data_IF_647997809793
#
_entry.id   IF_647997809793
#
_cell.length_a   1.000
_cell.length_b   1.000
_cell.length_c   1.000
_cell.angle_alpha   90.00
_cell.angle_beta   90.00
_cell.angle_gamma   90.00
#
_symmetry.space_group_name_H-M   'P 1'
#
loop_
_entity.id
_entity.type
_entity.pdbx_description
1 polymer ?
#
# COMPACT_ATOMS: atom_id res chain seq x y z
N UNK A 1 12.13 -28.79 -36.04
CA UNK A 1 12.28 -29.37 -34.40
C UNK A 1 13.13 -28.44 -33.50
N UNK A 2 14.29 -27.63 -34.18
CA UNK A 2 14.54 -26.49 -33.31
C UNK A 2 13.85 -25.42 -33.20
N UNK A 3 13.44 -25.10 -34.43
CA UNK A 3 12.51 -23.82 -34.12
C UNK A 3 10.99 -24.20 -33.39
N UNK A 4 10.18 -24.98 -32.93
CA UNK A 4 9.64 -25.42 -32.44
C UNK A 4 9.85 -25.53 -31.02
N UNK A 5 11.24 -25.78 -30.75
CA UNK A 5 11.36 -25.93 -29.41
C UNK A 5 11.86 -24.70 -28.65
N UNK A 6 12.41 -23.78 -29.98
CA UNK A 6 13.14 -22.44 -29.04
C UNK A 6 11.60 -21.19 -29.13
N UNK A 7 10.23 -21.62 -29.60
CA UNK A 7 9.23 -21.03 -29.40
C UNK A 7 8.14 -21.77 -28.55
N UNK A 8 8.83 -23.06 -28.08
CA UNK A 8 8.01 -23.27 -26.78
C UNK A 8 8.97 -22.65 -25.58
N UNK A 9 9.98 -22.64 -25.74
CA UNK A 9 11.14 -21.56 -24.76
C UNK A 9 10.90 -20.47 -24.54
N UNK A 10 10.26 -20.00 -25.69
CA UNK A 10 9.94 -18.15 -25.53
C UNK A 10 9.05 -18.00 -24.52
N UNK A 11 8.25 -18.74 -24.45
CA UNK A 11 6.89 -18.99 -23.52
C UNK A 11 6.43 -19.25 -21.87
N UNK A 12 7.60 -19.19 -21.49
CA UNK A 12 7.50 -19.46 -20.27
C UNK A 12 7.32 -18.60 -18.83
N UNK A 13 7.54 -17.06 -19.72
CA UNK A 13 7.48 -16.04 -19.27
C UNK A 13 5.69 -15.45 -19.49
N UNK A 14 4.52 -15.56 -18.28
CA UNK A 14 2.79 -14.83 -18.51
C UNK A 14 3.23 -13.78 -19.25
N UNK A 15 2.41 -13.99 -20.49
CA UNK A 15 1.97 -12.70 -21.54
C UNK A 15 0.76 -12.00 -21.36
N UNK A 16 0.04 -12.33 -20.75
CA UNK A 16 -1.25 -12.29 -20.60
C UNK A 16 -1.98 -12.13 -19.36
N UNK A 17 -1.16 -11.16 -18.56
CA UNK A 17 -1.57 -10.74 -16.97
C UNK A 17 -2.92 -10.22 -16.66
N UNK A 18 -3.41 -10.40 -15.73
CA UNK A 18 -4.25 -9.83 -15.15
C UNK A 18 -4.08 -9.23 -13.72
N UNK A 19 -3.78 -7.84 -13.35
CA UNK A 19 -3.89 -7.42 -11.97
C UNK A 19 -5.28 -7.37 -11.23
N UNK A 20 -5.96 -7.66 -10.31
CA UNK A 20 -7.24 -7.34 -9.55
C UNK A 20 -6.78 -6.53 -8.58
N UNK A 21 -5.76 -5.86 -8.15
CA UNK A 21 -4.62 -5.11 -7.35
C UNK A 21 -4.07 -4.17 -8.04
N UNK A 22 -3.77 -2.67 -7.44
CA UNK A 22 -3.44 -1.57 -7.85
C UNK A 22 -1.97 -1.54 -7.65
N UNK A 23 -1.70 -2.32 -6.81
CA UNK A 23 0.42 -2.58 -6.24
C UNK A 23 0.61 -3.24 -7.24
N UNK A 24 0.35 -4.49 -7.84
CA UNK A 24 0.85 -5.24 -9.15
C UNK A 24 0.92 -4.14 -10.20
N UNK A 25 -0.43 -3.68 -10.31
CA UNK A 25 -0.32 -3.33 -11.56
C UNK A 25 0.75 -1.86 -12.10
N UNK A 26 0.77 -0.94 -10.83
CA UNK A 26 2.11 -0.43 -10.32
C UNK A 26 3.23 -0.38 -10.78
N UNK A 27 3.70 -2.12 -9.79
CA UNK A 27 4.85 -2.79 -9.81
C UNK A 27 5.28 -2.98 -11.46
N UNK A 28 4.28 -3.41 -12.15
CA UNK A 28 4.57 -4.13 -13.56
C UNK A 28 4.79 -2.51 -14.63
N UNK A 29 4.39 -2.09 -14.16
CA UNK A 29 4.04 0.00 -15.16
C UNK A 29 5.64 0.23 -15.20
N UNK A 30 6.24 -0.13 -13.15
CA UNK A 30 7.61 0.16 -12.82
C UNK A 30 8.77 -0.17 -13.77
N UNK A 31 8.32 -1.70 -14.11
CA UNK A 31 9.21 -2.73 -14.38
C UNK A 31 9.19 -2.91 -16.18
N UNK A 32 8.31 -1.49 -16.92
CA UNK A 32 8.22 -1.55 -18.14
C UNK A 32 7.63 -2.29 -18.65
N UNK A 33 6.95 -3.63 -18.39
CA UNK A 33 6.35 -4.38 -18.65
C UNK A 33 4.90 -4.56 -19.06
N UNK A 34 4.20 -3.39 -18.83
CA UNK A 34 2.58 -3.06 -19.32
C UNK A 34 1.91 -3.68 -19.89
N UNK A 35 2.76 -3.87 -21.23
CA UNK A 35 2.32 -4.21 -22.72
C UNK A 35 1.63 -5.61 -22.32
N UNK A 36 2.00 -6.43 -20.94
CA UNK A 36 1.72 -7.99 -20.20
C UNK A 36 0.46 -7.71 -20.01
N UNK A 37 -0.06 -6.58 -18.96
CA UNK A 37 -1.60 -6.10 -18.40
C UNK A 37 -2.46 -6.13 -19.82
N UNK A 38 -3.58 -7.05 -19.60
CA UNK A 38 -4.50 -7.04 -20.08
C UNK A 38 -5.86 -6.58 -19.67
N UNK A 39 -5.83 -6.62 -18.09
CA UNK A 39 -6.63 -6.22 -17.00
C UNK A 39 -6.37 -5.52 -15.98
N UNK A 40 -7.06 -4.92 -15.48
CA UNK A 40 -6.93 -4.23 -14.36
C UNK A 40 -8.04 -4.05 -13.02
N UNK A 41 -7.76 -3.90 -12.00
CA UNK A 41 -9.04 -2.87 -11.26
C UNK A 41 -9.27 -1.81 -11.31
N UNK A 42 -10.40 -1.73 -11.05
CA UNK A 42 -11.06 -0.73 -11.09
C UNK A 42 -10.82 0.52 -10.22
N UNK A 43 -9.96 0.09 -8.80
CA UNK A 43 -9.11 1.05 -8.33
C UNK A 43 -8.10 1.68 -8.42
N UNK A 44 -7.82 1.17 -9.42
CA UNK A 44 -6.42 1.48 -9.90
C UNK A 44 -5.91 3.22 -10.09
N UNK A 45 -5.02 3.60 -9.60
CA UNK A 45 -5.11 5.03 -9.54
C UNK A 45 -3.53 5.65 -9.83
N UNK A 46 -2.37 4.08 -9.71
CA UNK A 46 -1.51 4.49 -10.61
C UNK A 46 -0.57 3.25 -11.29
N UNK A 47 -0.35 3.83 -13.07
CA UNK A 47 0.04 4.74 -13.13
C UNK A 47 -1.15 5.24 -13.75
N UNK A 48 -1.74 6.51 -13.64
CA UNK A 48 -3.03 7.01 -14.40
C UNK A 48 -3.14 6.78 -15.53
N UNK A 49 -2.38 6.52 -16.37
CA UNK A 49 -2.49 6.15 -17.68
C UNK A 49 -3.46 4.51 -17.83
N UNK A 50 -2.69 4.09 -17.06
CA UNK A 50 -3.08 2.39 -16.62
C UNK A 50 -4.93 2.17 -16.70
N UNK A 51 -5.69 3.22 -16.47
CA UNK A 51 -7.33 2.86 -16.49
C UNK A 51 -7.92 3.47 -18.10
N UNK A 52 -6.53 3.85 -19.34
CA UNK A 52 -7.35 4.41 -20.20
C UNK A 52 -6.77 3.40 -21.38
N UNK A 53 -5.73 2.56 -21.05
CA UNK A 53 -4.89 1.64 -21.98
C UNK A 53 -5.73 -0.02 -21.29
N UNK A 54 -5.83 0.09 -20.38
CA UNK A 54 -6.38 -1.37 -19.92
C UNK A 54 -7.51 -1.40 -19.76
N UNK A 55 -8.21 -2.64 -19.83
CA UNK A 55 -9.79 -3.41 -19.40
C UNK A 55 -9.72 -3.63 -18.09
N UNK A 56 -11.27 -2.45 -17.47
CA UNK A 56 -11.53 -2.89 -16.27
C UNK A 56 -12.26 -3.93 -15.86
N UNK A 57 -11.63 -5.07 -14.91
CA UNK A 57 -12.43 -6.35 -14.93
C UNK A 57 -12.84 -6.35 -13.08
N UNK A 58 -11.84 -5.64 -12.32
CA UNK A 58 -12.53 -6.03 -11.07
C UNK A 58 -12.78 -4.60 -10.17
N UNK A 59 -13.49 -5.21 -9.36
CA UNK A 59 -13.41 -3.87 -8.14
C UNK A 59 -12.43 -4.80 -7.10
N UNK A 60 -12.49 -3.72 -6.01
CA UNK A 60 -11.61 -4.87 -4.73
C UNK A 60 -12.01 -5.94 -3.76
N UNK A 61 -13.70 -5.93 -3.98
CA UNK A 61 -13.98 -7.28 -3.19
C UNK A 61 -14.96 -8.24 -4.09
N UNK A 62 -14.88 -7.64 -5.62
CA UNK A 62 -15.52 -8.25 -6.71
C UNK A 62 -15.09 -8.42 -7.82
N UNK A 63 -14.96 -9.29 -8.88
CA UNK A 63 -14.67 -9.70 -10.39
C UNK A 63 -15.98 -9.74 -10.92
N UNK A 64 -15.56 -8.91 -12.39
CA UNK A 64 -16.38 -10.05 -13.55
C UNK A 64 -15.43 -11.41 -13.87
N UNK A 65 -16.01 -12.43 -13.50
CA UNK A 65 -15.11 -13.43 -13.78
C UNK A 65 -15.42 -13.95 -15.40
N UNK A 66 -16.47 -13.42 -15.96
CA UNK A 66 -16.90 -13.86 -17.20
C UNK A 66 -16.03 -13.26 -18.24
N UNK A 67 -16.12 -11.96 -17.69
CA UNK A 67 -14.75 -11.11 -18.74
C UNK A 67 -13.71 -11.43 -18.63
N UNK A 68 -13.28 -11.92 -17.33
CA UNK A 68 -11.75 -12.22 -16.86
C UNK A 68 -11.57 -13.71 -17.78
N UNK A 69 -12.22 -14.45 -17.73
CA UNK A 69 -12.09 -15.75 -18.70
C UNK A 69 -12.06 -15.72 -20.15
N UNK A 70 -12.81 -14.60 -20.92
CA UNK A 70 -13.14 -14.04 -22.15
C UNK A 70 -11.77 -13.38 -22.40
N UNK A 71 -10.89 -12.67 -21.44
CA UNK A 71 -9.64 -12.09 -21.81
C UNK A 71 -8.51 -13.27 -21.76
N UNK A 72 -8.71 -14.73 -21.61
CA UNK A 72 -7.76 -15.94 -21.60
C UNK A 72 -6.99 -15.35 -20.73
N UNK A 73 -6.79 -15.19 -19.76
CA UNK A 73 -4.86 -14.75 -19.34
C UNK A 73 -4.46 -15.83 -18.54
N UNK A 74 -3.12 -15.35 -19.19
CA UNK A 74 -2.23 -16.60 -18.29
C UNK A 74 -1.66 -17.02 -16.31
N UNK A 75 -1.91 -15.69 -16.41
CA UNK A 75 -2.21 -15.51 -14.99
C UNK A 75 -2.94 -14.27 -14.35
N UNK A 76 -3.42 -14.45 -13.34
CA UNK A 76 -4.12 -13.46 -12.63
C UNK A 76 -3.56 -13.20 -10.80
N UNK A 77 -3.31 -11.95 -10.85
CA UNK A 77 -2.53 -11.36 -9.39
C UNK A 77 -3.64 -10.75 -8.95
N UNK A 78 -3.69 -11.47 -7.29
CA UNK A 78 -4.49 -9.97 -6.51
C UNK A 78 -3.93 -10.23 -5.27
N UNK A 79 -4.49 -9.77 -4.21
CA UNK A 79 -3.99 -9.53 -3.03
C UNK A 79 -4.65 -10.46 -1.79
N UNK A 80 -4.26 -11.43 -1.10
CA UNK A 80 -4.79 -11.44 0.78
C UNK A 80 -5.80 -12.22 0.68
N UNK A 81 -6.46 -12.71 1.55
CA UNK A 81 -7.07 -13.23 2.03
C UNK A 81 -8.82 -13.10 1.45
N UNK A 82 -8.77 -11.73 1.77
CA UNK A 82 -10.18 -11.01 1.50
C UNK A 82 -10.99 -10.83 -0.40
N UNK A 83 -9.70 -11.39 -1.16
CA UNK A 83 -9.68 -11.82 -2.78
C UNK A 83 -10.25 -13.15 -2.87
N UNK A 84 -9.94 -13.65 -1.48
CA UNK A 84 -10.20 -15.49 -1.71
C UNK A 84 -11.13 -16.31 -2.45
N UNK A 85 -12.28 -15.66 -2.31
CA UNK A 85 -13.81 -16.03 -3.42
C UNK A 85 -13.45 -15.88 -4.62
N UNK A 86 -12.67 -14.74 -4.81
CA UNK A 86 -12.54 -14.72 -6.62
C UNK A 86 -11.40 -15.72 -7.08
N UNK A 87 -10.31 -15.92 -6.35
CA UNK A 87 -9.71 -17.00 -6.73
C UNK A 87 -9.84 -18.18 -6.65
N UNK A 88 -10.89 -19.09 -5.80
CA UNK A 88 -11.38 -19.61 -6.04
C UNK A 88 -12.03 -19.98 -7.28
N UNK A 89 -13.38 -19.21 -7.82
CA UNK A 89 -13.61 -18.83 -9.02
C UNK A 89 -13.18 -19.02 -10.11
N UNK A 90 -11.99 -18.67 -9.77
CA UNK A 90 -11.02 -18.69 -10.99
C UNK A 90 -10.21 -19.87 -10.99
N UNK A 91 -9.59 -20.57 -10.11
CA UNK A 91 -9.06 -21.82 -10.26
C UNK A 91 -10.05 -22.52 -10.79
N UNK A 92 -11.28 -22.37 -10.12
CA UNK A 92 -12.59 -23.50 -10.59
C UNK A 92 -12.46 -23.59 -11.92
N UNK A 93 -12.31 -22.54 -12.45
CA UNK A 93 -12.18 -21.90 -14.21
C UNK A 93 -11.36 -22.37 -14.98
N UNK A 94 -10.26 -22.78 -14.43
CA UNK A 94 -8.82 -23.26 -14.82
C UNK A 94 -7.78 -22.44 -14.85
N UNK A 95 -7.76 -21.18 -14.68
CA UNK A 95 -7.09 -20.27 -14.52
C UNK A 95 -6.05 -19.97 -13.35
N UNK A 96 -5.02 -19.92 -13.84
CA UNK A 96 -3.99 -19.49 -12.88
C UNK A 96 -3.71 -18.38 -12.15
N UNK A 97 -3.65 -18.43 -11.01
CA UNK A 97 -3.82 -17.56 -9.47
C UNK A 97 -2.72 -17.42 -8.74
N UNK A 98 -2.33 -16.06 -8.62
CA UNK A 98 -1.24 -15.92 -7.17
C UNK A 98 -1.90 -14.68 -6.57
N UNK A 99 -1.96 -15.35 -5.24
CA UNK A 99 -2.34 -14.44 -4.24
C UNK A 99 -1.18 -13.85 -3.37
N UNK A 100 -1.31 -12.46 -3.24
CA UNK A 100 0.25 -11.74 -2.45
C UNK A 100 -0.80 -11.60 -1.60
N UNK A 101 0.04 -12.16 -0.19
CA UNK A 101 -0.52 -12.27 1.40
C UNK A 101 0.59 -11.20 2.22
N UNK A 102 0.95 -10.17 1.63
CA UNK A 102 2.30 -9.46 2.36
C UNK A 102 1.59 -8.38 2.58
N UNK A 103 1.62 -8.18 4.41
CA UNK A 103 1.47 -6.98 5.00
C UNK A 103 2.80 -6.32 5.72
N UNK A 104 3.64 -6.07 5.06
CA UNK A 104 5.03 -5.56 5.61
C UNK A 104 5.71 -4.55 4.42
N UNK A 105 6.57 -3.76 5.10
CA UNK A 105 7.76 -3.56 4.25
C UNK A 105 8.32 -4.55 3.64
N UNK A 106 8.84 -5.35 4.23
CA UNK A 106 9.64 -6.58 3.53
C UNK A 106 8.79 -7.66 2.37
N UNK A 107 7.58 -7.68 3.02
CA UNK A 107 6.29 -8.39 2.07
C UNK A 107 6.12 -7.49 0.95
N UNK A 108 6.39 -6.05 0.90
CA UNK A 108 6.15 -5.05 0.19
C UNK A 108 7.43 -5.60 -1.22
N UNK A 109 8.62 -5.75 -0.65
CA UNK A 109 9.71 -6.11 -1.54
C UNK A 109 9.70 -7.65 -2.01
N UNK A 110 9.12 -8.51 -1.59
CA UNK A 110 9.00 -9.65 -2.01
C UNK A 110 7.99 -9.38 -2.88
N UNK A 111 7.09 -8.81 -2.83
CA UNK A 111 5.89 -8.84 -4.22
C UNK A 111 6.16 -8.29 -5.32
N UNK A 112 6.99 -7.29 -5.44
CA UNK A 112 7.74 -6.02 -6.61
C UNK A 112 9.15 -7.67 -7.20
N UNK A 113 9.57 -8.18 -6.57
CA UNK A 113 10.15 -8.95 -6.66
C UNK A 113 9.93 -10.22 -7.18
N UNK A 114 8.82 -11.11 -6.75
CA UNK A 114 8.12 -11.87 -7.47
C UNK A 114 7.49 -11.77 -8.48
N UNK A 115 7.09 -10.71 -8.64
CA UNK A 115 6.64 -9.26 -10.29
C UNK A 115 7.48 -9.69 -11.01
N UNK A 116 8.41 -8.90 -10.91
CA UNK A 116 10.06 -8.78 -11.82
C UNK A 116 10.28 -10.38 -11.76
N UNK A 117 10.22 -11.33 -11.02
CA UNK A 117 10.63 -12.70 -11.89
C UNK A 117 9.72 -12.85 -12.78
N UNK A 118 8.16 -12.87 -12.30
CA UNK A 118 7.35 -13.52 -13.25
C UNK A 118 7.08 -12.74 -14.55
N UNK A 119 7.54 -11.50 -14.46
CA UNK A 119 8.01 -10.67 -15.92
C UNK A 119 8.98 -10.89 -16.42
N UNK A 120 9.98 -11.79 -16.26
CA UNK A 120 11.00 -11.47 -16.84
C UNK A 120 12.40 -10.18 -16.60
N UNK A 121 11.82 -9.70 -15.40
CA UNK A 121 12.86 -8.58 -14.70
C UNK A 121 13.38 -8.29 -13.40
N UNK A 122 13.75 -9.48 -13.17
CA UNK A 122 14.34 -10.01 -11.81
C UNK A 122 15.68 -9.28 -11.06
N UNK A 123 16.29 -8.97 -12.35
CA UNK A 123 17.37 -7.86 -12.21
C UNK A 123 16.94 -6.43 -11.78
N UNK A 124 16.04 -5.67 -13.04
CA UNK A 124 15.56 -4.49 -12.56
C UNK A 124 14.94 -4.29 -11.54
N UNK A 125 14.21 -5.69 -10.66
CA UNK A 125 13.54 -5.46 -9.91
C UNK A 125 14.22 -5.20 -8.67
N UNK A 126 15.41 -5.66 -8.57
CA UNK A 126 16.30 -6.33 -7.51
C UNK A 126 16.67 -4.48 -7.29
N UNK A 127 17.33 -3.96 -8.69
CA UNK A 127 17.63 -2.39 -8.53
C UNK A 127 16.75 -1.41 -7.98
N UNK A 128 15.63 -1.49 -8.58
CA UNK A 128 14.46 -1.02 -8.27
C UNK A 128 14.35 -0.84 -6.14
N UNK A 129 14.31 -1.90 -6.00
CA UNK A 129 14.30 -2.50 -4.58
C UNK A 129 15.61 -1.72 -3.69
N UNK A 130 16.70 -1.74 -4.61
CA UNK A 130 17.86 -1.51 -3.83
C UNK A 130 17.94 0.21 -3.58
N UNK A 131 17.42 0.90 -4.72
CA UNK A 131 16.89 2.36 -4.63
C UNK A 131 16.25 2.59 -3.88
N UNK A 132 14.88 1.98 -3.69
CA UNK A 132 14.18 1.71 -2.42
C UNK A 132 14.51 1.93 -1.03
N UNK A 133 15.63 0.93 -0.68
CA UNK A 133 16.05 0.70 0.68
C UNK A 133 17.40 1.57 0.75
N UNK A 134 18.01 2.30 -0.45
CA UNK A 134 18.51 3.14 0.12
C UNK A 134 18.70 4.42 0.53
N UNK A 135 16.96 5.06 -0.12
CA UNK A 135 16.61 6.05 0.50
C UNK A 135 15.77 5.95 1.41
N UNK A 136 15.26 4.78 1.87
CA UNK A 136 15.12 4.46 3.47
C UNK A 136 16.28 4.39 4.21
N UNK A 137 17.32 4.13 3.72
CA UNK A 137 18.37 3.79 5.13
C UNK A 137 18.82 5.61 5.75
N UNK A 138 18.66 6.15 4.20
CA UNK A 138 19.14 8.20 4.17
C UNK A 138 18.08 8.67 5.29
N UNK A 139 16.62 8.46 5.30
CA UNK A 139 16.00 8.78 6.25
C UNK A 139 15.61 8.69 7.16
N UNK A 140 15.78 7.19 7.90
CA UNK A 140 16.17 6.17 8.76
C UNK A 140 17.37 6.76 9.62
N UNK A 141 18.52 7.42 9.17
CA UNK A 141 20.20 7.82 9.17
C UNK A 141 19.35 9.57 9.81
N UNK A 142 18.32 10.10 9.02
CA UNK A 142 18.38 11.51 9.26
C UNK A 142 17.57 11.64 10.78
N UNK A 143 16.56 10.84 10.61
CA UNK A 143 15.66 10.81 11.67
C UNK A 143 15.64 9.88 13.15
N UNK A 144 16.98 9.18 12.90
CA UNK A 144 17.51 8.65 14.33
C UNK A 144 18.13 9.78 14.93
N UNK A 145 18.70 10.82 14.66
CA UNK A 145 19.58 12.09 15.24
C UNK A 145 18.16 12.65 16.02
N UNK A 146 17.16 12.81 15.77
CA UNK A 146 16.16 13.41 16.68
C UNK A 146 16.51 12.99 17.85
N UNK A 147 16.48 14.30 18.75
CA UNK A 147 16.16 14.61 20.38
C UNK A 147 14.73 13.70 20.59
N UNK A 148 13.70 14.16 20.02
CA UNK A 148 12.36 13.66 20.26
C UNK A 148 11.56 12.85 19.28
N UNK A 149 10.99 12.10 19.32
CA UNK A 149 9.78 11.50 18.25
C UNK A 149 8.82 11.92 18.52
N UNK A 150 8.15 12.25 17.20
CA UNK A 150 6.63 12.23 17.68
C UNK A 150 5.76 11.32 17.80
N UNK A 151 4.89 11.45 18.84
CA UNK A 151 3.58 10.25 19.11
C UNK A 151 2.68 10.39 17.75
N UNK A 152 2.41 9.23 16.79
CA UNK A 152 1.75 9.55 15.83
C UNK A 152 0.32 8.37 16.04
N UNK A 153 -0.92 9.35 15.77
CA UNK A 153 -1.68 8.45 15.49
C UNK A 153 -2.29 8.46 14.65
N UNK A 154 -2.15 6.94 13.66
CA UNK A 154 -2.36 6.80 11.99
C UNK A 154 -4.17 6.63 12.06
N UNK A 155 -4.81 6.91 11.47
CA UNK A 155 -6.17 6.65 11.28
C UNK A 155 -6.65 6.26 9.73
N UNK A 156 -6.84 4.75 9.46
CA UNK A 156 -7.07 4.04 8.03
C UNK A 156 -8.72 4.54 7.78
N UNK A 157 -9.48 4.63 8.94
CA UNK A 157 -10.88 4.81 8.90
C UNK A 157 -11.92 5.51 10.27
N UNK A 158 -12.52 5.90 9.68
CA UNK A 158 -13.17 7.10 10.80
C UNK A 158 -14.45 6.50 11.51
N UNK A 159 -15.27 5.98 11.04
CA UNK A 159 -16.12 5.17 11.71
C UNK A 159 -16.28 4.07 10.91
N UNK A 160 -16.20 2.58 11.99
CA UNK A 160 -15.62 2.97 13.85
C UNK A 160 -14.03 3.25 13.02
N UNK A 161 -13.30 3.63 14.01
CA UNK A 161 -11.91 4.02 13.85
C UNK A 161 -11.04 2.71 13.60
N UNK A 162 -10.06 3.00 12.82
CA UNK A 162 -9.50 1.67 12.52
C UNK A 162 -8.18 2.40 12.73
N UNK A 163 -6.84 1.56 13.59
CA UNK A 163 -5.64 2.17 13.39
C UNK A 163 -5.00 1.69 12.42
N UNK A 164 -3.87 1.95 11.98
CA UNK A 164 -2.69 1.99 10.74
C UNK A 164 -2.46 0.27 10.84
N UNK A 165 -1.98 -0.50 9.55
CA UNK A 165 -1.71 -1.53 9.31
C UNK A 165 -0.65 -1.74 9.36
N UNK A 166 -0.01 -3.17 9.29
CA UNK A 166 1.38 -3.27 9.75
C UNK A 166 2.46 -1.99 8.71
N UNK A 167 2.41 -2.80 7.56
CA UNK A 167 3.40 -1.63 6.82
C UNK A 167 3.38 -0.25 7.54
N UNK A 168 2.37 0.50 7.57
CA UNK A 168 1.79 1.54 7.59
C UNK A 168 2.98 2.48 9.08
N UNK A 169 2.59 1.29 10.15
CA UNK A 169 3.33 1.32 11.58
C UNK A 169 4.97 1.36 11.48
N UNK A 170 4.84 0.42 10.19
CA UNK A 170 6.39 0.39 9.90
C UNK A 170 7.37 1.55 8.99
N UNK A 171 6.45 2.63 8.63
CA UNK A 171 6.76 3.24 7.49
C UNK A 171 7.09 4.84 8.69
N UNK A 172 5.88 4.21 9.65
CA UNK A 172 6.03 6.02 10.58
C UNK A 172 7.41 5.55 11.68
N UNK A 173 7.57 3.90 12.16
CA UNK A 173 8.71 4.20 12.62
C UNK A 173 10.38 4.57 11.89
N UNK A 174 10.07 4.08 10.71
CA UNK A 174 10.94 3.99 9.57
C UNK A 174 11.43 5.58 9.62
N UNK A 175 10.30 6.43 9.35
CA UNK A 175 10.22 7.99 9.43
C UNK A 175 10.62 8.70 10.90
N UNK A 176 10.66 8.33 12.14
CA UNK A 176 11.49 8.15 12.95
C UNK A 176 9.95 8.93 14.41
N UNK A 177 8.69 8.24 13.43
CA UNK A 177 7.61 8.65 14.51
C UNK A 177 7.58 7.39 15.53
N UNK A 178 6.98 7.42 16.22
CA UNK A 178 6.18 6.50 17.28
C UNK A 178 4.91 6.38 17.13
N UNK A 179 4.02 5.11 16.51
CA UNK A 179 2.88 4.88 16.36
C UNK A 179 2.60 4.18 17.80
N UNK A 180 1.09 5.18 17.92
CA UNK A 180 0.67 4.92 19.53
C UNK A 180 -0.18 3.65 19.55
N UNK A 181 -0.58 2.74 18.57
CA UNK A 181 -1.40 1.49 18.39
C UNK A 181 -0.40 0.52 17.70
N UNK A 182 1.13 0.55 17.50
CA UNK A 182 1.60 -0.36 17.51
C UNK A 182 1.63 -1.87 17.62
N UNK A 183 1.00 -1.89 18.63
CA UNK A 183 0.47 -2.90 19.02
C UNK A 183 -0.94 -4.05 18.11
N UNK A 184 -1.55 -2.98 17.83
CA UNK A 184 -2.84 -3.62 16.95
C UNK A 184 -2.41 -3.84 15.69
N UNK A 185 -0.86 -3.04 15.21
CA UNK A 185 -0.94 -2.91 13.57
C UNK A 185 -0.85 -4.70 13.63
N UNK A 186 -0.14 -5.14 14.03
CA UNK A 186 0.01 -6.75 14.12
C UNK A 186 -1.31 -7.54 13.13
N UNK A 187 -2.22 -6.92 13.65
CA UNK A 187 -3.39 -7.32 13.17
C UNK A 187 -3.66 -7.82 11.74
N UNK A 188 -4.16 -8.31 11.00
CA UNK A 188 -4.21 -8.30 9.79
C UNK A 188 -5.75 -7.79 9.21
N UNK A 189 -6.50 -7.63 9.45
CA UNK A 189 -8.05 -7.60 9.48
C UNK A 189 -7.89 -6.54 10.18
N UNK A 190 -8.91 -5.10 9.45
CA UNK A 190 -9.67 -4.00 9.88
C UNK A 190 -10.57 -4.01 11.07
N UNK A 191 -11.51 -5.08 11.15
CA UNK A 191 -12.23 -5.46 12.20
C UNK A 191 -11.33 -5.72 13.62
N UNK A 192 -10.10 -6.13 13.42
CA UNK A 192 -9.62 -6.26 14.37
C UNK A 192 -8.82 -5.38 15.15
N UNK A 193 -8.40 -4.28 14.24
CA UNK A 193 -7.92 -3.00 14.48
C UNK A 193 -8.66 -1.99 14.83
N UNK A 194 -10.05 -1.95 14.79
CA UNK A 194 -10.80 -1.08 15.85
C UNK A 194 -10.45 -0.61 17.28
N UNK A 195 -10.49 0.57 17.50
CA UNK A 195 -9.61 1.59 18.56
C UNK A 195 -11.18 2.41 19.42
N UNK A 196 -10.75 2.66 20.54
CA UNK A 196 -11.59 3.52 20.65
C UNK A 196 -11.00 5.27 21.06
N UNK A 197 -11.92 6.40 20.97
CA UNK A 197 -11.76 7.61 20.68
C UNK A 197 -11.29 7.86 22.23
N UNK A 198 -11.55 7.55 23.20
CA UNK A 198 -10.77 7.61 25.06
C UNK A 198 -9.52 7.06 24.84
N UNK A 199 -9.09 5.94 24.06
CA UNK A 199 -7.91 5.60 23.87
C UNK A 199 -6.82 6.55 22.90
N UNK A 200 -7.26 7.26 22.14
CA UNK A 200 -6.53 8.00 21.53
C UNK A 200 -6.14 9.56 22.32
N UNK A 201 -7.72 9.97 23.04
CA UNK A 201 -7.37 10.93 23.69
C UNK A 201 -6.13 10.80 25.01
N UNK A 202 -6.41 9.39 25.49
CA UNK A 202 -5.44 9.25 26.41
C UNK A 202 -3.85 8.97 26.23
N UNK A 203 -3.72 8.75 24.87
CA UNK A 203 -2.14 8.08 24.35
C UNK A 203 -1.71 10.10 24.06
N UNK A 204 -2.41 10.83 23.98
CA UNK A 204 -2.83 11.98 23.40
C UNK A 204 -1.00 12.38 22.39
N UNK A 205 -1.62 12.03 21.03
CA UNK A 205 -0.78 11.96 19.76
C UNK A 205 -0.31 13.60 19.52
N UNK A 206 0.66 13.31 19.07
CA UNK A 206 1.47 14.49 18.78
C UNK A 206 1.09 14.81 17.33
N UNK A 207 0.82 14.36 16.37
CA UNK A 207 0.42 14.14 15.16
C UNK A 207 -0.85 12.91 14.70
N UNK A 208 -1.56 13.69 14.22
CA UNK A 208 -2.93 12.71 13.75
C UNK A 208 -2.43 12.66 11.48
N UNK A 209 -2.31 11.22 11.32
CA UNK A 209 -2.34 10.82 10.30
C UNK A 209 -3.57 10.57 9.66
N UNK A 210 -4.16 11.25 8.88
CA UNK A 210 -5.64 10.26 8.11
C UNK A 210 -5.20 9.89 6.92
N UNK A 211 -5.86 8.58 6.39
CA UNK A 211 -6.79 7.92 4.93
C UNK A 211 -7.36 7.07 5.37
N UNK A 212 -8.26 7.97 4.83
CA UNK A 212 -9.87 7.28 4.51
C UNK A 212 -9.46 6.54 3.21
N UNK A 213 -9.85 4.85 3.35
CA UNK A 213 -9.45 4.49 1.88
C UNK A 213 -11.22 4.54 0.82
N UNK A 214 -10.80 5.10 -0.10
CA UNK A 214 -11.91 5.91 -1.12
C UNK A 214 -12.31 6.86 -1.18
N UNK A 215 -12.21 7.57 0.26
CA UNK A 215 -13.12 9.30 0.71
C UNK A 215 -12.00 9.93 1.05
N UNK A 216 -12.04 11.81 0.75
CA UNK A 216 -11.71 12.66 1.50
C UNK A 216 -11.17 12.72 3.04
N UNK A 217 -10.71 13.06 3.48
CA UNK A 217 -10.51 13.08 5.03
C UNK A 217 -11.07 14.43 4.95
N UNK A 218 -12.05 14.29 6.23
CA UNK A 218 -12.62 15.46 6.45
C UNK A 218 -12.26 16.24 8.18
N UNK A 219 -10.74 16.92 8.10
CA UNK A 219 -10.29 17.51 9.14
C UNK A 219 -10.68 17.75 9.96
N UNK A 220 -12.02 18.79 9.52
CA UNK A 220 -13.30 19.38 10.73
C UNK A 220 -13.41 18.39 11.88
N UNK A 221 -14.24 17.24 10.81
CA UNK A 221 -14.68 16.20 11.70
C UNK A 221 -14.11 15.72 12.77
N UNK A 222 -12.95 15.62 12.15
CA UNK A 222 -11.74 15.00 13.21
C UNK A 222 -11.45 15.97 14.72
N UNK A 223 -11.47 17.14 14.42
CA UNK A 223 -11.29 18.03 15.13
C UNK A 223 -12.66 18.00 16.01
N UNK A 224 -13.83 17.93 15.68
CA UNK A 224 -15.37 18.16 15.89
C UNK A 224 -15.76 17.15 16.91
N UNK A 225 -14.78 15.92 17.48
CA UNK A 225 -14.77 14.72 18.10
C UNK A 225 -14.82 15.12 19.93
N UNK A 226 -15.81 14.35 20.41
CA UNK A 226 -15.49 14.61 21.80
C UNK A 226 -14.60 14.66 22.36
N UNK A 227 -14.34 15.43 23.49
CA UNK A 227 -12.64 15.74 23.93
C UNK A 227 -11.51 15.53 23.62
N UNK A 228 -11.46 15.22 22.00
CA UNK A 228 -10.52 15.83 21.25
C UNK A 228 -9.84 16.95 21.10
N UNK A 229 -10.33 18.12 21.37
CA UNK A 229 -9.83 19.64 21.91
C UNK A 229 -8.73 19.56 22.60
N UNK A 230 -8.49 18.82 23.37
CA UNK A 230 -7.55 18.12 24.37
C UNK A 230 -6.45 17.23 23.78
N UNK A 231 -6.67 17.24 22.63
CA UNK A 231 -4.99 16.34 22.14
C UNK A 231 -4.60 17.67 21.52
N UNK A 232 -3.18 17.18 21.62
CA UNK A 232 -2.29 18.10 21.39
C UNK A 232 -1.91 18.10 19.63
N UNK A 233 -2.38 17.35 18.43
CA UNK A 233 -2.31 17.03 17.18
C UNK A 233 -3.17 18.24 16.92
N UNK A 234 -4.67 18.07 17.53
CA UNK A 234 -5.81 19.15 17.53
C UNK A 234 -5.66 20.49 17.92
N UNK A 235 -4.90 20.54 18.62
CA UNK A 235 -5.11 22.30 19.59
C UNK A 235 -3.37 22.60 18.70
N UNK A 236 -2.62 22.19 18.07
CA UNK A 236 -1.32 22.63 17.49
C UNK A 236 -1.74 22.19 15.37
N UNK A 237 -3.15 21.63 15.19
CA UNK A 237 -3.36 21.98 13.63
C UNK A 237 -2.65 21.11 13.10
N UNK A 238 -1.59 19.99 14.30
CA UNK A 238 -1.11 18.47 13.35
C UNK A 238 -1.95 17.21 13.14
N UNK A 239 -3.30 17.78 11.72
CA UNK A 239 -3.96 16.72 11.02
C UNK A 239 -3.79 16.63 10.16
N UNK A 240 -3.17 15.54 9.04
CA UNK A 240 -2.39 15.51 7.90
C UNK A 240 -3.72 14.31 7.06
N UNK A 241 -3.39 15.19 5.77
CA UNK A 241 -4.16 13.62 4.75
C UNK A 241 -2.88 13.08 4.33
N UNK A 242 -3.03 11.84 3.64
CA UNK A 242 -2.37 11.10 3.31
C UNK A 242 -3.30 10.54 2.29
N UNK A 243 -3.50 10.61 1.05
CA UNK A 243 -4.32 9.97 0.17
C UNK A 243 -4.58 8.21 0.19
N UNK A 244 -5.50 7.30 0.12
CA UNK A 244 -5.60 6.24 0.27
C UNK A 244 -4.60 5.45 -0.72
N UNK A 245 -4.78 5.63 -2.04
CA UNK A 245 -3.94 5.16 -3.05
C UNK A 245 -2.26 5.41 -3.02
N UNK A 246 -2.27 6.16 -2.02
CA UNK A 246 -0.53 5.96 -1.83
C UNK A 246 -0.02 5.67 -0.50
N UNK A 247 -1.28 5.53 0.19
CA UNK A 247 -0.28 4.56 1.71
C UNK A 247 -1.09 3.51 2.06
N UNK A 248 -2.54 3.29 1.38
CA UNK A 248 -2.98 1.97 2.36
C UNK A 248 -3.08 0.59 0.95
N UNK A 249 -1.69 1.08 -0.12
CA UNK A 249 -1.72 -0.09 -0.80
C UNK A 249 -0.17 -0.50 -0.28
N UNK A 250 -0.32 -1.70 -0.30
CA UNK A 250 0.73 -2.74 0.09
C UNK A 250 2.10 -2.46 -1.08
N UNK A 251 2.28 -1.43 -1.71
CA UNK A 251 2.72 -1.53 -3.09
C UNK A 251 3.71 -0.62 -3.50
N UNK A 252 4.62 -0.17 -4.41
CA UNK A 252 5.32 0.67 -4.16
C UNK A 252 5.18 2.28 -3.97
N UNK A 253 3.93 2.41 -4.35
CA UNK A 253 3.30 4.01 -3.42
C UNK A 253 3.69 4.07 -2.32
N UNK A 254 3.32 2.89 -1.27
CA UNK A 254 3.46 3.45 -0.01
C UNK A 254 4.59 3.37 0.73
N UNK A 255 5.78 2.98 -0.15
CA UNK A 255 7.30 2.68 0.19
C UNK A 255 8.18 3.65 -0.19
N UNK A 256 7.56 4.57 -1.44
CA UNK A 256 8.52 5.64 -1.75
C UNK A 256 7.79 6.64 -1.25
N UNK A 257 6.67 7.49 -1.99
CA UNK A 257 5.66 8.76 -2.07
C UNK A 257 4.83 8.65 -0.70
N UNK A 258 4.85 7.52 0.11
CA UNK A 258 3.86 7.04 1.57
C UNK A 258 5.18 7.65 2.28
N UNK A 259 6.45 7.03 2.17
CA UNK A 259 7.52 7.19 3.37
C UNK A 259 7.69 8.68 3.18
N UNK A 260 8.19 9.31 1.69
CA UNK A 260 8.74 11.03 1.84
C UNK A 260 7.75 11.78 2.69
N UNK A 261 6.36 11.53 2.26
CA UNK A 261 5.27 12.43 2.98
C UNK A 261 5.01 12.70 4.56
N UNK A 262 5.31 11.54 4.68
CA UNK A 262 5.33 10.83 6.23
C UNK A 262 6.62 11.70 6.83
N UNK A 263 7.35 11.63 6.23
CA UNK A 263 9.26 11.71 6.86
C UNK A 263 9.04 13.30 6.73
N UNK A 264 8.49 14.36 5.74
CA UNK A 264 7.91 15.73 5.75
C UNK A 264 7.23 15.76 6.74
N UNK A 265 6.41 15.80 6.80
CA UNK A 265 5.25 15.67 8.12
C UNK A 265 6.13 15.85 9.19
N UNK A 266 6.88 14.81 9.82
CA UNK A 266 7.04 14.55 10.57
C UNK A 266 8.88 15.31 10.89
N UNK A 267 9.52 15.41 9.52
CA UNK A 267 10.71 16.96 10.05
C UNK A 267 10.57 18.01 10.08
N UNK A 268 9.28 18.47 9.77
CA UNK A 268 8.69 19.85 9.69
C UNK A 268 8.00 20.21 11.31
N UNK A 269 7.15 18.47 11.65
CA UNK A 269 7.13 19.02 13.43
C UNK A 269 7.77 19.14 13.98
N UNK A 270 9.09 18.45 14.38
CA UNK A 270 10.71 18.65 14.21
C UNK A 270 10.92 20.02 14.30
N UNK A 271 11.09 20.19 13.73
CA UNK A 271 11.87 21.22 13.19
C UNK A 271 10.86 22.67 13.84
N UNK A 272 9.87 22.63 14.24
CA UNK A 272 9.01 23.72 15.20
C UNK A 272 8.93 23.65 16.48
N UNK A 273 9.32 22.28 16.41
CA UNK A 273 8.86 22.32 18.31
C UNK A 273 10.04 21.54 19.20
N UNK A 274 11.27 21.15 18.46
CA UNK A 274 12.68 21.12 18.86
C UNK A 274 13.60 21.59 18.93
N UNK A 275 13.60 22.66 17.20
CA UNK A 275 15.05 23.02 17.04
C UNK A 275 14.71 24.66 17.07
N UNK A 276 13.30 25.16 16.98
CA UNK A 276 12.77 26.59 17.51
C UNK A 276 13.24 26.63 18.99
#
# INVERSE_FOLDING_TARGET
MVFFYLQIMNNLIPEKIICITEETTETIYLLGEEKRLIGISGFTKRPKIAKKQKEVVSTFLDADIEKIIELEPDLVIGFSDIQSSIAEKLIKKGVTVLINNYRSISGIFKMIYNVGCLVGKNEASKDLINEIKNKHKQIANNSSKWKKKPKVYFEEWDNPQISGIKWVSEIIHLCGGNDIFIEHSKESLAKDRIISSNDVIKKNPDIIIASWCGKKVKKEKIKKRNGWEKIKAVKNNEIHEIKSEIILQPGPASITDGVELIHEIFSNWYKRNIVS
#
